data_IF_409848649832
#
_entry.id   IF_409848649832
#
_cell.length_a   1.000
_cell.length_b   1.000
_cell.length_c   1.000
_cell.angle_alpha   90.00
_cell.angle_beta   90.00
_cell.angle_gamma   90.00
#
_symmetry.space_group_name_H-M   'P 1'
#
loop_
_entity.id
_entity.type
_entity.pdbx_description
1 polymer ?
#
# COMPACT_ATOMS: atom_id res chain seq x y z
N UNK A 1 -6.27 -11.40 15.88
CA UNK A 1 -5.32 -10.50 15.45
C UNK A 1 -5.37 -9.17 15.83
N UNK A 2 -4.15 -8.95 15.63
CA UNK A 2 -4.16 -6.88 15.42
C UNK A 2 -4.90 -5.52 14.83
N UNK A 3 -5.10 -6.51 13.43
CA UNK A 3 -5.66 -5.75 13.06
C UNK A 3 -7.45 -5.91 12.56
N UNK A 4 -7.96 -6.68 13.71
CA UNK A 4 -8.81 -7.40 13.54
C UNK A 4 -10.21 -5.57 14.34
N UNK A 5 -10.84 -5.44 13.88
CA UNK A 5 -12.08 -4.34 14.00
C UNK A 5 -11.64 -2.98 13.99
N UNK A 6 -10.37 -2.67 13.52
CA UNK A 6 -9.96 -1.78 13.15
C UNK A 6 -11.26 -1.15 11.75
N UNK A 7 -11.18 0.21 11.58
CA UNK A 7 -11.22 0.50 10.09
C UNK A 7 -10.53 0.24 8.95
N UNK A 8 -10.78 0.29 7.72
CA UNK A 8 -9.99 0.28 6.55
C UNK A 8 -10.46 1.04 5.61
N UNK A 9 -9.73 0.97 4.63
CA UNK A 9 -10.06 2.03 3.14
C UNK A 9 -9.07 1.38 2.27
N UNK A 10 -9.50 0.41 1.14
CA UNK A 10 -8.87 0.46 0.15
C UNK A 10 -8.48 1.45 -0.87
N UNK A 11 -7.05 1.33 -1.08
CA UNK A 11 -6.48 3.04 -1.87
C UNK A 11 -5.96 2.46 -2.80
N UNK A 12 -5.81 3.10 -4.73
CA UNK A 12 -5.53 3.03 -5.22
C UNK A 12 -4.61 3.99 -5.81
N UNK A 13 -3.11 4.05 -6.28
CA UNK A 13 -2.65 5.34 -6.65
C UNK A 13 -2.16 4.70 -7.85
N UNK A 14 -2.09 6.01 -8.96
CA UNK A 14 -1.54 5.45 -10.14
C UNK A 14 -0.50 6.80 -10.41
N UNK A 15 1.02 6.48 -10.95
CA UNK A 15 1.72 6.79 -11.16
C UNK A 15 2.06 7.03 -12.75
N UNK A 16 1.95 8.64 -13.17
CA UNK A 16 1.92 8.47 -14.58
C UNK A 16 3.17 9.59 -14.55
N UNK A 17 3.60 9.26 -16.24
CA UNK A 17 5.29 10.00 -16.46
C UNK A 17 4.78 11.51 -16.74
N UNK A 18 5.54 12.29 -16.44
CA UNK A 18 5.41 13.65 -16.21
C UNK A 18 5.48 14.30 -18.55
N UNK A 19 4.38 14.55 -18.73
CA UNK A 19 4.94 15.01 -20.08
C UNK A 19 2.97 15.46 -20.87
N UNK A 20 2.96 15.55 -22.17
CA UNK A 20 1.96 15.41 -22.95
C UNK A 20 1.67 14.20 -23.49
N UNK A 21 0.10 13.48 -23.24
CA UNK A 21 -0.17 12.76 -23.97
C UNK A 21 -1.28 11.99 -23.42
N UNK A 22 -1.90 10.94 -23.94
CA UNK A 22 -2.82 10.02 -23.34
C UNK A 22 -1.52 8.86 -23.41
N UNK A 23 -0.89 8.77 -21.61
CA UNK A 23 -0.38 8.23 -21.13
C UNK A 23 -1.04 6.41 -20.32
N UNK A 24 -0.66 5.35 -20.11
CA UNK A 24 -1.04 4.38 -19.00
C UNK A 24 0.07 4.69 -18.28
N UNK A 25 -0.35 4.21 -17.07
CA UNK A 25 0.40 4.20 -15.32
C UNK A 25 1.78 3.67 -15.75
N UNK A 26 2.99 4.21 -15.63
CA UNK A 26 4.06 3.36 -15.31
C UNK A 26 4.17 2.50 -13.90
N UNK A 27 3.35 3.07 -12.98
CA UNK A 27 3.53 2.20 -11.98
C UNK A 27 2.30 2.10 -10.90
N UNK A 28 1.62 0.98 -10.51
CA UNK A 28 0.37 1.26 -9.59
C UNK A 28 0.67 0.63 -8.64
N UNK A 29 0.02 1.34 -7.50
CA UNK A 29 0.00 0.31 -5.89
C UNK A 29 -1.53 0.46 -5.94
N UNK A 30 -2.08 -1.11 -5.53
CA UNK A 30 -3.07 -1.14 -4.47
C UNK A 30 -3.12 -2.18 -3.50
N UNK A 31 -3.59 -1.21 -2.00
CA UNK A 31 -2.99 -1.91 -0.71
C UNK A 31 -4.55 -0.84 0.07
N UNK A 32 -4.54 -2.01 1.32
CA UNK A 32 -5.69 -1.67 2.20
C UNK A 32 -4.83 -0.96 3.52
N UNK A 33 -5.17 0.15 3.88
CA UNK A 33 -4.69 1.12 4.81
C UNK A 33 -5.78 0.63 6.08
N UNK A 34 -5.20 0.38 7.28
CA UNK A 34 -6.35 0.32 8.38
C UNK A 34 -6.02 2.04 9.08
N UNK A 35 -6.88 1.69 10.29
CA UNK A 35 -6.97 3.38 10.58
C UNK A 35 -5.63 3.32 11.48
N UNK A 36 -4.86 2.81 11.82
CA UNK A 36 -3.69 3.00 12.55
C UNK A 36 -2.50 3.20 11.34
N UNK A 37 -2.69 3.18 10.23
CA UNK A 37 -1.68 3.52 8.96
C UNK A 37 -1.13 1.94 8.16
N UNK A 38 -0.97 0.78 8.98
CA UNK A 38 -0.90 -0.33 9.11
C UNK A 38 -1.54 -0.84 7.83
N UNK A 39 -0.86 -1.23 6.44
CA UNK A 39 -1.32 -1.89 5.26
C UNK A 39 -1.00 -3.29 5.20
N UNK A 40 -1.49 -4.70 5.62
CA UNK A 40 -0.97 -5.56 5.62
C UNK A 40 -1.00 -6.51 4.17
N UNK A 41 -1.40 -5.43 3.27
CA UNK A 41 -0.82 -6.33 2.06
C UNK A 41 -0.78 -5.09 1.04
N UNK A 42 -0.30 -5.44 -0.43
CA UNK A 42 0.25 -4.43 -1.03
C UNK A 42 0.19 -5.24 -2.72
N UNK A 43 -0.05 -4.75 -3.59
CA UNK A 43 0.14 -5.26 -4.83
C UNK A 43 0.63 -4.28 -5.29
N UNK A 44 1.77 -4.30 -5.95
CA UNK A 44 2.49 -2.66 -6.89
C UNK A 44 3.09 -3.63 -8.05
N UNK A 45 2.28 -3.02 -8.91
CA UNK A 45 1.95 -3.49 -10.83
C UNK A 45 3.34 -2.55 -11.57
N UNK A 46 4.71 -2.46 -12.42
CA UNK A 46 5.23 -2.09 -12.87
C UNK A 46 5.15 -2.28 -14.17
N UNK A 47 3.76 -2.63 -14.83
CA UNK A 47 2.88 -2.60 -15.89
C UNK A 47 3.37 -4.32 -16.97
N UNK A 48 4.79 -4.44 -16.53
CA UNK A 48 4.85 -6.21 -17.06
C UNK A 48 5.07 -6.94 -16.33
N UNK A 49 5.20 -6.56 -14.60
CA UNK A 49 5.22 -7.75 -13.80
C UNK A 49 4.64 -7.04 -12.58
N UNK A 50 3.93 -7.93 -11.59
CA UNK A 50 3.24 -7.37 -10.44
C UNK A 50 4.29 -7.78 -9.25
N UNK A 51 3.67 -7.37 -8.60
CA UNK A 51 4.68 -7.90 -6.81
C UNK A 51 3.61 -7.83 -6.01
N UNK A 52 3.08 -9.03 -5.21
CA UNK A 52 2.12 -9.04 -3.98
C UNK A 52 3.09 -9.24 -2.89
N UNK A 53 2.95 -7.62 -2.05
CA UNK A 53 3.35 -8.20 -0.86
C UNK A 53 2.65 -8.54 0.27
N UNK A 54 3.32 -9.42 1.36
CA UNK A 54 2.03 -9.60 2.57
C UNK A 54 2.92 -9.31 3.54
N UNK A 55 2.47 -8.63 5.10
CA UNK A 55 2.48 -8.63 6.18
C UNK A 55 2.97 -10.50 6.52
N UNK A 56 4.23 -10.81 6.62
CA UNK A 56 4.41 -12.34 7.90
C UNK A 56 4.57 -11.89 8.94
N UNK A 57 5.03 -11.11 9.28
CA UNK A 57 5.11 -10.44 11.30
C UNK A 57 5.19 -9.34 11.32
N UNK A 58 4.56 -9.02 12.34
CA UNK A 58 3.47 -7.66 12.73
C UNK A 58 3.83 -7.22 14.52
N UNK A 59 4.94 -6.32 14.63
CA UNK A 59 5.04 -6.14 15.96
C UNK A 59 5.32 -4.79 15.97
N UNK A 60 4.55 -4.29 17.31
CA UNK A 60 4.51 -3.03 17.44
C UNK A 60 5.18 -2.49 18.80
N UNK A 61 5.99 -1.48 18.55
CA UNK A 61 6.98 -1.17 19.91
C UNK A 61 6.09 -0.05 20.29
N UNK A 62 6.89 0.40 21.64
CA UNK A 62 6.28 1.19 22.56
C UNK A 62 6.63 2.97 21.49
N UNK A 63 6.01 4.25 21.71
CA UNK A 63 6.70 5.10 21.53
C UNK A 63 8.09 5.66 21.93
N UNK A 64 8.77 6.27 21.04
CA UNK A 64 9.96 6.71 22.12
C UNK A 64 9.78 7.84 23.43
N UNK A 65 10.66 7.87 24.26
CA UNK A 65 10.45 8.99 25.72
C UNK A 65 10.70 10.36 24.81
N UNK A 66 10.18 11.05 25.36
CA UNK A 66 10.40 12.93 24.73
C UNK A 66 11.41 13.10 25.30
#
# INVERSE_FOLDING_TARGET
AALKGLRSWPVAMAYFPYGEGDHEPEFEVHFRVMENGVSPGMDLDYGNFAIRGLIEHLEYHSPPDC
#
